data_IF_825340065218
#
_entry.id   IF_825340065218
#
_cell.length_a   1.000
_cell.length_b   1.000
_cell.length_c   1.000
_cell.angle_alpha   90.00
_cell.angle_beta   90.00
_cell.angle_gamma   90.00
#
_symmetry.space_group_name_H-M   'P 1'
#
loop_
_entity.id
_entity.type
_entity.pdbx_description
1 polymer ?
#
# COMPACT_ATOMS: atom_id res chain seq x y z
N UNK A 1 13.37 18.82 48.90
CA UNK A 1 12.70 17.43 48.24
C UNK A 1 13.44 17.26 47.11
N UNK A 2 13.95 15.94 46.97
CA UNK A 2 14.62 15.28 46.04
C UNK A 2 13.36 14.44 45.22
N UNK A 3 13.16 14.65 44.40
CA UNK A 3 12.15 14.02 43.35
C UNK A 3 12.54 12.23 43.41
N UNK A 4 12.65 11.68 44.06
CA UNK A 4 12.57 10.03 43.83
C UNK A 4 12.03 9.67 42.06
N UNK A 5 12.94 10.15 41.28
CA UNK A 5 12.43 9.10 39.92
C UNK A 5 12.54 8.27 40.31
N UNK A 6 11.18 7.26 40.71
CA UNK A 6 11.08 5.91 40.51
C UNK A 6 11.71 5.11 39.15
N UNK A 7 12.83 4.20 39.64
CA UNK A 7 13.37 2.90 38.90
C UNK A 7 12.69 2.44 38.44
N UNK A 8 11.62 2.52 37.98
CA UNK A 8 10.87 1.56 37.05
C UNK A 8 10.81 0.99 35.74
N UNK A 9 11.53 -0.04 35.34
CA UNK A 9 11.65 -0.08 34.08
C UNK A 9 10.27 -0.09 33.40
N UNK A 10 10.42 0.38 31.80
CA UNK A 10 9.17 0.80 31.33
C UNK A 10 9.00 -0.83 30.83
N UNK A 11 7.69 -1.31 30.52
CA UNK A 11 7.59 -2.45 29.67
C UNK A 11 6.58 -2.20 28.51
N UNK A 12 7.46 -2.65 27.55
CA UNK A 12 7.65 -2.51 25.96
C UNK A 12 7.08 -3.38 25.33
N UNK A 13 6.12 -3.73 24.42
CA UNK A 13 5.54 -5.15 23.90
C UNK A 13 4.95 -4.69 22.64
N UNK A 14 5.71 -5.51 21.83
CA UNK A 14 5.52 -5.73 20.15
C UNK A 14 4.47 -6.97 19.66
N UNK A 15 3.60 -6.46 18.83
CA UNK A 15 2.48 -7.42 18.69
C UNK A 15 2.69 -8.31 17.54
N UNK A 16 3.37 -7.71 16.80
CA UNK A 16 3.35 -8.19 15.66
C UNK A 16 4.85 -8.10 15.16
N UNK A 17 5.69 -8.67 15.70
CA UNK A 17 7.12 -8.23 15.53
C UNK A 17 7.40 -9.25 14.09
N UNK A 18 6.16 -10.57 13.81
CA UNK A 18 7.08 -11.36 12.87
C UNK A 18 6.89 -10.24 11.14
N UNK A 19 6.13 -9.29 11.35
CA UNK A 19 5.74 -8.55 10.02
C UNK A 19 7.07 -7.76 9.70
N UNK A 20 8.24 -7.61 10.47
CA UNK A 20 9.31 -6.86 10.51
C UNK A 20 10.25 -7.22 10.08
N UNK A 21 10.98 -7.52 9.00
CA UNK A 21 12.50 -8.53 9.28
C UNK A 21 13.44 -7.31 8.93
N UNK A 22 13.53 -6.72 10.37
CA UNK A 22 15.24 -6.05 10.19
C UNK A 22 15.17 -6.03 11.79
N UNK A 23 16.69 -5.90 12.15
CA UNK A 23 16.73 -5.09 13.60
C UNK A 23 17.00 -4.06 14.07
N UNK A 24 16.28 -4.11 14.87
CA UNK A 24 15.81 -2.93 15.71
C UNK A 24 16.85 -2.63 17.00
N UNK A 25 17.22 -1.05 16.81
CA UNK A 25 17.73 -0.31 17.71
C UNK A 25 17.08 -0.79 18.68
N UNK A 26 18.41 -0.77 19.99
CA UNK A 26 18.54 -1.08 21.38
C UNK A 26 18.03 0.18 21.37
N UNK A 27 17.01 0.44 22.39
CA UNK A 27 16.15 1.45 23.33
C UNK A 27 17.49 2.15 24.50
N UNK A 28 17.26 3.35 24.32
CA UNK A 28 18.44 4.08 25.66
C UNK A 28 17.59 4.57 26.56
N UNK A 29 16.99 3.79 27.42
CA UNK A 29 15.97 3.40 28.61
C UNK A 29 15.95 2.22 29.26
N UNK A 30 15.55 2.43 30.94
CA UNK A 30 15.51 1.11 31.02
C UNK A 30 13.90 0.60 30.75
N UNK A 31 14.40 -0.90 30.37
CA UNK A 31 12.60 -1.33 29.75
C UNK A 31 12.89 -3.04 30.02
N UNK A 32 11.98 -3.39 30.18
CA UNK A 32 11.58 -4.83 29.77
C UNK A 32 10.57 -5.21 28.67
N UNK A 33 11.47 -5.72 27.31
CA UNK A 33 10.93 -5.92 26.15
C UNK A 33 9.93 -7.57 26.31
N UNK A 34 9.07 -7.43 25.49
CA UNK A 34 8.13 -8.46 25.17
C UNK A 34 7.79 -8.45 23.64
N UNK A 35 8.25 -9.35 23.04
CA UNK A 35 7.81 -9.50 21.37
C UNK A 35 7.06 -10.86 21.03
N UNK A 36 6.00 -10.11 19.77
CA UNK A 36 4.94 -11.35 19.43
C UNK A 36 5.26 -11.73 18.25
N UNK A 37 5.45 -12.89 17.24
CA UNK A 37 5.46 -12.94 15.85
C UNK A 37 4.42 -12.50 15.24
N UNK A 38 3.08 -12.52 15.73
CA UNK A 38 1.24 -11.98 15.59
C UNK A 38 0.73 -12.53 16.92
N UNK A 39 -0.24 -11.62 16.50
CA UNK A 39 -1.14 -11.51 17.87
C UNK A 39 -2.72 -11.65 17.34
N UNK A 40 -2.53 -12.46 17.61
CA UNK A 40 -5.07 -12.94 17.89
C UNK A 40 -5.66 -11.44 18.21
N UNK A 41 -6.80 -11.49 17.85
CA UNK A 41 -7.46 -10.29 18.25
C UNK A 41 -7.73 -10.61 19.48
N UNK A 42 -8.90 -11.47 19.98
CA UNK A 42 -8.83 -11.94 21.58
C UNK A 42 -8.02 -12.22 22.56
N UNK A 43 -6.17 -12.23 22.15
CA UNK A 43 -5.40 -11.87 22.86
C UNK A 43 -4.69 -10.36 23.14
N UNK A 44 -5.28 -9.71 22.01
CA UNK A 44 -4.57 -7.87 22.42
C UNK A 44 -4.57 -7.70 23.82
N UNK A 45 -5.43 -7.54 24.85
CA UNK A 45 -5.56 -7.34 26.04
C UNK A 45 -5.00 -7.70 26.83
N UNK A 46 -5.13 -9.04 27.08
CA UNK A 46 -4.09 -9.95 27.76
C UNK A 46 -2.48 -9.26 27.52
N UNK A 47 -2.32 -9.53 26.28
CA UNK A 47 -1.05 -9.15 25.79
C UNK A 47 -0.62 -7.87 26.25
N UNK A 48 -0.88 -6.87 26.16
CA UNK A 48 -0.79 -5.27 26.96
C UNK A 48 -1.13 -5.03 27.96
N UNK A 49 -1.55 -6.09 29.21
CA UNK A 49 -1.79 -5.59 30.48
C UNK A 49 -0.71 -5.40 31.17
N UNK A 50 -0.43 -4.21 31.84
CA UNK A 50 0.84 -3.25 32.77
C UNK A 50 1.39 -2.81 31.72
N UNK A 51 1.62 -3.28 29.93
CA UNK A 51 2.07 -2.61 29.21
C UNK A 51 2.14 -0.93 29.20
N UNK A 52 3.40 -0.63 29.55
CA UNK A 52 3.55 0.98 29.20
C UNK A 52 3.72 2.12 27.82
N UNK A 53 4.32 0.94 26.60
CA UNK A 53 4.27 0.84 25.43
C UNK A 53 3.98 -0.47 24.38
N UNK A 54 2.78 0.20 23.46
CA UNK A 54 2.67 -0.89 22.75
C UNK A 54 3.50 -0.48 21.57
N UNK A 55 3.57 -1.53 20.46
CA UNK A 55 4.34 -1.26 19.05
C UNK A 55 3.34 -2.50 18.23
N UNK A 56 2.98 -1.73 17.29
CA UNK A 56 1.84 -2.81 16.23
C UNK A 56 2.29 -1.97 14.86
N UNK A 57 2.64 -3.14 13.86
CA UNK A 57 2.10 -2.95 12.10
C UNK A 57 1.02 -2.42 11.86
N UNK A 58 0.18 -4.06 12.13
CA UNK A 58 -1.26 -3.92 11.52
C UNK A 58 -2.07 -4.41 12.70
N UNK A 59 -1.33 -4.86 14.03
CA UNK A 59 -2.90 -5.33 15.24
C UNK A 59 -3.29 -3.96 15.45
N UNK A 60 -4.96 -4.30 14.83
CA UNK A 60 -5.67 -2.86 15.30
C UNK A 60 -5.96 -2.30 16.97
N UNK A 61 -6.22 -1.55 17.27
CA UNK A 61 -6.53 -0.93 18.72
C UNK A 61 -7.33 -0.36 19.27
N UNK A 62 -8.57 -0.97 18.54
CA UNK A 62 -10.15 -0.30 18.64
C UNK A 62 -10.00 0.50 20.39
N UNK A 63 -11.28 1.17 20.31
CA UNK A 63 -11.59 1.69 21.79
C UNK A 63 -11.86 1.02 23.02
N UNK A 64 -12.33 -0.16 22.20
CA UNK A 64 -12.65 -0.89 23.43
C UNK A 64 -11.67 -1.68 24.39
N UNK A 65 -10.27 -1.83 23.21
CA UNK A 65 -9.03 -2.41 23.45
C UNK A 65 -8.18 -1.48 24.51
N UNK A 66 -8.15 0.03 23.90
CA UNK A 66 -7.55 1.12 24.64
C UNK A 66 -8.26 1.09 25.68
N UNK A 67 -9.26 1.29 26.12
CA UNK A 67 -10.32 1.61 27.69
C UNK A 67 -9.75 0.73 28.67
N UNK A 68 -9.63 -0.90 28.32
CA UNK A 68 -9.01 -2.02 28.89
C UNK A 68 -7.70 -1.92 29.18
N UNK A 69 -6.87 -1.03 28.80
CA UNK A 69 -5.34 -1.05 28.93
C UNK A 69 -5.02 0.34 29.90
N UNK A 70 -4.73 0.65 31.24
CA UNK A 70 -5.36 2.00 32.05
C UNK A 70 -3.51 1.87 32.22
N UNK A 71 -2.52 1.16 31.55
CA UNK A 71 -1.03 1.40 31.93
C UNK A 71 -0.65 2.27 30.72
N UNK A 72 -1.63 2.15 29.13
CA UNK A 72 -0.87 2.11 28.32
C UNK A 72 -0.37 3.88 28.08
N UNK A 73 0.75 4.21 27.44
CA UNK A 73 1.07 5.75 27.81
C UNK A 73 1.43 6.06 26.43
N UNK A 74 1.74 5.41 25.34
CA UNK A 74 2.43 5.31 23.91
C UNK A 74 2.39 3.92 23.15
N UNK A 75 1.64 4.19 22.05
CA UNK A 75 1.63 3.32 20.30
C UNK A 75 2.52 3.86 19.71
N UNK A 76 3.21 2.98 19.32
CA UNK A 76 4.49 3.53 18.04
C UNK A 76 3.55 2.49 17.08
N UNK A 77 3.42 2.81 15.89
CA UNK A 77 2.46 2.18 14.98
C UNK A 77 4.12 2.10 13.77
N UNK A 78 4.52 0.95 13.45
CA UNK A 78 5.43 0.89 12.56
C UNK A 78 4.85 0.40 10.88
N UNK A 79 4.26 1.78 10.95
CA UNK A 79 3.76 2.17 9.03
C UNK A 79 3.62 3.48 9.43
N UNK A 80 3.25 3.81 7.99
CA UNK A 80 2.89 5.40 7.99
C UNK A 80 1.18 5.62 8.10
N UNK A 81 0.57 4.37 7.78
CA UNK A 81 -0.81 4.94 8.03
C UNK A 81 -1.13 4.48 9.41
N UNK A 82 -2.17 4.98 10.22
CA UNK A 82 -2.88 5.00 11.56
C UNK A 82 -3.84 4.50 12.00
N UNK A 83 -4.61 4.22 10.81
CA UNK A 83 -6.02 3.28 10.56
C UNK A 83 -7.01 2.52 11.32
N UNK A 84 -5.28 1.89 11.96
CA UNK A 84 -5.57 0.73 12.62
C UNK A 84 -5.54 0.85 14.21
N UNK A 85 -5.29 2.66 14.79
CA UNK A 85 -5.59 2.74 15.82
C UNK A 85 -6.76 3.55 16.01
N UNK A 86 -7.42 3.76 17.38
CA UNK A 86 -8.62 4.78 17.49
C UNK A 86 -7.96 6.33 18.01
N UNK A 87 -7.37 7.16 17.32
CA UNK A 87 -6.98 7.74 17.61
C UNK A 87 -8.15 9.20 18.76
N UNK A 88 -9.42 8.78 18.48
CA UNK A 88 -9.88 9.58 19.12
C UNK A 88 -10.05 9.34 21.02
N UNK A 89 -9.59 7.88 21.11
CA UNK A 89 -9.62 7.01 22.60
C UNK A 89 -8.58 7.22 23.30
N UNK A 90 -7.15 7.70 22.34
CA UNK A 90 -6.33 7.65 22.40
C UNK A 90 -5.63 8.83 22.95
N UNK A 91 -6.44 9.78 22.83
CA UNK A 91 -6.71 11.68 22.71
C UNK A 91 -6.95 11.47 24.40
N UNK A 92 -8.02 11.11 24.16
CA UNK A 92 -9.24 10.88 25.97
C UNK A 92 -8.40 10.95 26.62
N UNK A 93 -7.38 9.57 26.75
CA UNK A 93 -6.74 8.82 27.23
C UNK A 93 -5.33 9.43 27.53
N UNK A 94 -4.92 10.10 26.60
CA UNK A 94 -3.94 10.78 26.87
C UNK A 94 -2.90 9.97 26.45
N UNK A 95 -3.10 9.00 25.79
CA UNK A 95 -1.83 8.37 24.95
C UNK A 95 -1.28 8.79 24.07
N UNK A 96 -0.10 8.99 24.09
CA UNK A 96 0.61 9.20 22.36
C UNK A 96 0.60 8.64 21.47
N UNK A 97 0.38 8.78 20.33
CA UNK A 97 0.99 7.93 18.73
C UNK A 97 1.53 8.47 18.57
N UNK A 98 2.66 7.96 17.74
CA UNK A 98 3.15 8.17 16.60
C UNK A 98 3.81 6.74 15.31
N UNK A 99 4.01 7.13 14.34
CA UNK A 99 3.55 6.42 13.31
C UNK A 99 5.22 6.61 13.04
N UNK A 100 5.59 6.31 11.19
CA UNK A 100 6.84 6.39 10.99
C UNK A 100 6.37 6.80 9.31
N UNK A 101 6.88 8.10 9.17
CA UNK A 101 6.12 8.76 7.79
C UNK A 101 7.95 8.37 7.35
N UNK A 102 7.44 8.30 5.61
CA UNK A 102 8.39 8.54 4.37
C UNK A 102 9.41 6.80 4.44
N UNK A 103 9.25 6.10 5.37
CA UNK A 103 10.10 5.21 5.09
C UNK A 103 10.80 4.09 3.77
N UNK A 104 9.18 4.04 3.37
CA UNK A 104 9.02 3.43 1.65
C UNK A 104 8.80 4.38 0.88
N UNK A 105 9.96 5.40 0.54
CA UNK A 105 9.47 6.53 -0.20
C UNK A 105 10.36 6.53 -1.54
N UNK A 106 11.06 5.19 -1.37
CA UNK A 106 11.46 4.70 -2.47
C UNK A 106 11.16 3.45 -3.26
N UNK A 107 11.16 2.44 -1.71
CA UNK A 107 10.23 1.08 -2.11
C UNK A 107 8.57 1.10 -3.14
N UNK A 108 7.94 1.45 -2.68
CA UNK A 108 6.10 1.80 -3.25
C UNK A 108 6.50 2.34 -4.23
N UNK A 109 7.17 3.28 -4.77
CA UNK A 109 6.96 3.96 -6.10
C UNK A 109 8.05 2.64 -7.18
N UNK A 110 9.33 1.86 -6.65
CA UNK A 110 9.33 1.03 -7.26
C UNK A 110 8.83 -0.21 -7.48
N UNK A 111 7.91 -0.38 -6.34
CA UNK A 111 7.36 -2.04 -6.64
C UNK A 111 6.01 -1.49 -7.76
N UNK A 112 5.65 -0.14 -7.46
CA UNK A 112 4.58 0.40 -8.44
C UNK A 112 4.94 0.29 -9.86
N UNK A 113 6.17 0.95 -9.92
CA UNK A 113 6.44 0.27 -11.60
C UNK A 113 7.30 -0.96 -11.90
N UNK A 114 7.59 -1.66 -10.94
CA UNK A 114 7.71 -2.86 -11.27
C UNK A 114 5.88 -3.62 -12.15
N UNK A 115 4.99 -3.21 -11.27
CA UNK A 115 3.63 -3.84 -12.05
C UNK A 115 3.56 -3.14 -13.07
N UNK A 116 3.65 -1.63 -13.46
CA UNK A 116 3.49 -0.83 -14.86
C UNK A 116 4.64 -1.62 -15.67
N UNK A 117 5.84 -1.99 -15.99
CA UNK A 117 6.08 -2.65 -16.61
C UNK A 117 5.59 -3.80 -17.09
N UNK A 118 5.60 -4.88 -15.80
CA UNK A 118 4.95 -6.24 -16.31
C UNK A 118 3.88 -6.14 -16.91
N UNK A 119 3.07 -4.92 -16.67
CA UNK A 119 1.49 -4.82 -17.42
C UNK A 119 1.55 -4.16 -18.98
N UNK A 120 2.92 -3.32 -19.16
CA UNK A 120 2.96 -2.99 -20.06
C UNK A 120 3.33 -3.58 -21.30
N UNK A 121 4.59 -4.55 -21.01
CA UNK A 121 5.47 -5.11 -21.12
C UNK A 121 4.65 -6.82 -21.93
N UNK A 122 3.78 -7.03 -20.86
CA UNK A 122 3.29 -8.39 -21.10
C UNK A 122 3.56 -9.79 -20.28
N UNK A 123 4.82 -9.33 -19.10
CA UNK A 123 5.40 -10.15 -19.21
C UNK A 123 5.21 -11.27 -18.41
N UNK A 124 3.88 -11.02 -17.50
CA UNK A 124 2.97 -12.65 -17.35
C UNK A 124 2.67 -13.91 -18.80
N UNK A 125 2.31 -13.33 -19.61
CA UNK A 125 1.68 -13.45 -20.74
C UNK A 125 3.12 -14.37 -21.56
N UNK A 126 3.99 -13.32 -21.62
CA UNK A 126 5.07 -14.11 -22.61
C UNK A 126 5.63 -14.83 -22.08
N UNK A 127 5.90 -14.86 -20.66
CA UNK A 127 6.81 -15.62 -19.85
C UNK A 127 6.04 -17.45 -19.69
N UNK A 128 4.60 -16.99 -19.29
CA UNK A 128 3.94 -18.36 -19.48
C UNK A 128 4.28 -19.03 -20.83
N UNK A 129 3.95 -17.98 -22.02
CA UNK A 129 3.91 -18.64 -23.60
C UNK A 129 5.23 -19.35 -23.66
N UNK A 130 6.70 -18.45 -23.04
CA UNK A 130 7.78 -19.50 -23.52
C UNK A 130 7.79 -20.94 -22.48
N UNK A 131 7.58 -20.75 -21.44
CA UNK A 131 7.19 -21.98 -20.46
C UNK A 131 6.01 -23.11 -21.00
N UNK A 132 5.36 -22.67 -21.75
CA UNK A 132 4.40 -23.63 -22.53
C UNK A 132 5.27 -24.01 -23.39
N UNK A 133 6.19 -23.89 -24.39
CA UNK A 133 6.92 -24.02 -25.89
C UNK A 133 6.65 -23.56 -26.89
N UNK A 134 5.98 -22.41 -26.56
CA UNK A 134 4.98 -21.66 -27.34
C UNK A 134 6.07 -21.27 -28.39
N UNK A 135 7.07 -20.54 -28.31
CA UNK A 135 8.27 -19.68 -28.86
C UNK A 135 9.12 -21.23 -29.49
N UNK A 136 9.24 -22.08 -28.91
CA UNK A 136 10.44 -22.91 -29.59
C UNK A 136 9.59 -23.80 -30.43
N UNK A 137 8.08 -23.89 -30.76
CA UNK A 137 7.55 -24.09 -32.33
C UNK A 137 7.45 -22.99 -32.99
N UNK A 138 7.89 -21.85 -32.87
CA UNK A 138 7.34 -20.76 -33.75
C UNK A 138 8.52 -20.73 -34.79
N UNK A 139 7.96 -20.63 -35.80
CA UNK A 139 8.60 -20.20 -36.94
C UNK A 139 9.41 -19.12 -37.61
N UNK A 140 8.88 -17.84 -36.44
CA UNK A 140 9.45 -16.76 -36.17
C UNK A 140 10.41 -16.71 -35.10
N UNK A 141 11.23 -15.88 -35.17
CA UNK A 141 12.20 -15.44 -34.25
C UNK A 141 11.95 -15.04 -33.04
N UNK A 142 10.60 -14.32 -32.80
CA UNK A 142 9.89 -14.10 -31.69
C UNK A 142 8.62 -14.34 -31.66
N UNK A 143 7.44 -14.00 -31.24
CA UNK A 143 6.28 -14.23 -30.62
C UNK A 143 5.35 -12.47 -30.28
N UNK A 144 4.60 -12.00 -31.17
CA UNK A 144 4.09 -10.77 -31.06
C UNK A 144 2.71 -10.90 -31.10
N UNK A 145 2.41 -12.22 -30.15
CA UNK A 145 0.34 -12.59 -29.94
C UNK A 145 0.20 -11.50 -28.49
N UNK A 146 0.83 -10.64 -28.32
CA UNK A 146 0.59 -9.75 -27.14
C UNK A 146 0.74 -8.04 -27.06
N UNK A 147 0.04 -7.29 -27.28
CA UNK A 147 0.37 -5.67 -27.63
C UNK A 147 1.22 -5.08 -26.44
N UNK A 148 2.59 -4.90 -26.82
CA UNK A 148 4.01 -4.55 -25.51
C UNK A 148 3.56 -2.74 -26.29
N UNK A 149 3.51 -1.84 -25.21
CA UNK A 149 3.35 -0.82 -25.25
C UNK A 149 4.68 0.12 -24.60
N UNK A 150 5.03 1.25 -24.83
CA UNK A 150 6.13 2.33 -24.22
C UNK A 150 5.56 2.71 -23.02
N UNK A 151 6.09 2.91 -22.23
CA UNK A 151 5.91 4.51 -21.05
C UNK A 151 6.07 6.02 -21.90
N UNK A 152 6.79 5.81 -22.91
CA UNK A 152 7.46 7.17 -23.20
C UNK A 152 6.54 7.53 -24.05
N UNK A 153 5.92 8.97 -23.69
CA UNK A 153 5.31 9.53 -24.52
C UNK A 153 3.56 9.51 -23.81
N UNK A 154 3.47 8.28 -23.30
CA UNK A 154 2.09 7.76 -22.30
C UNK A 154 1.78 8.87 -21.35
N UNK A 155 1.04 8.93 -20.58
CA UNK A 155 0.02 9.85 -19.84
C UNK A 155 0.08 9.06 -18.62
N UNK A 156 0.75 9.09 -17.37
CA UNK A 156 0.72 9.04 -16.11
C UNK A 156 -0.59 9.62 -15.64
N UNK A 157 -1.42 9.23 -14.87
CA UNK A 157 -2.36 9.82 -14.48
C UNK A 157 -2.05 9.44 -12.72
N UNK A 158 -2.27 10.19 -11.88
CA UNK A 158 -1.87 10.14 -10.50
C UNK A 158 -3.04 10.60 -9.66
N UNK A 159 -3.97 9.55 -9.03
CA UNK A 159 -4.80 9.80 -7.61
C UNK A 159 -3.79 9.80 -6.62
N UNK A 160 -3.92 11.31 -5.94
CA UNK A 160 -3.29 11.83 -4.80
C UNK A 160 -2.15 12.27 -5.00
N UNK A 161 -1.60 13.41 -5.03
CA UNK A 161 -0.22 13.89 -5.11
C UNK A 161 0.31 14.16 -3.90
N UNK A 162 0.13 13.41 -2.84
CA UNK A 162 0.99 13.17 -1.66
C UNK A 162 2.80 12.75 -1.82
N UNK A 163 3.49 12.69 -0.60
CA UNK A 163 4.80 11.66 -0.30
C UNK A 163 5.24 10.69 -1.50
N UNK A 164 3.97 9.43 -1.58
CA UNK A 164 4.25 8.46 -2.69
C UNK A 164 3.53 8.75 -4.00
N UNK A 165 3.02 9.31 -4.28
CA UNK A 165 2.15 9.94 -5.78
C UNK A 165 2.91 11.02 -5.89
N UNK A 166 3.87 12.00 -5.58
CA UNK A 166 5.20 12.95 -6.09
C UNK A 166 6.17 11.87 -6.44
N UNK A 167 6.75 10.66 -5.82
CA UNK A 167 7.98 10.05 -6.00
C UNK A 167 7.17 9.05 -7.32
N UNK A 168 6.54 8.50 -7.11
CA UNK A 168 6.00 7.73 -8.87
C UNK A 168 5.66 8.38 -9.73
N UNK A 169 4.92 9.84 -9.96
CA UNK A 169 5.63 10.86 -10.72
C UNK A 169 6.59 11.37 -11.34
N UNK A 170 7.68 11.73 -10.47
CA UNK A 170 8.74 11.72 -10.92
C UNK A 170 9.78 10.05 -11.63
N UNK A 171 9.35 9.09 -11.17
CA UNK A 171 9.66 8.18 -11.74
C UNK A 171 8.82 7.84 -13.27
N UNK A 172 7.75 8.65 -13.47
CA UNK A 172 7.05 8.31 -14.57
C UNK A 172 7.69 9.88 -15.61
N UNK A 173 8.12 10.60 -15.06
CA UNK A 173 8.71 11.61 -15.78
C UNK A 173 10.27 10.86 -16.32
N UNK A 174 10.92 10.50 -15.64
CA UNK A 174 12.50 9.43 -15.51
C UNK A 174 11.91 8.60 -16.78
N UNK A 175 10.90 8.50 -16.79
CA UNK A 175 10.41 6.77 -18.04
C UNK A 175 9.74 7.89 -19.65
N UNK A 176 9.58 9.18 -19.27
CA UNK A 176 9.30 10.63 -20.47
C UNK A 176 8.13 10.13 -20.62
N UNK A 177 7.02 10.03 -19.27
CA UNK A 177 5.47 10.36 -19.18
C UNK A 177 5.30 11.73 -19.23
N UNK A 178 4.02 12.04 -19.58
CA UNK A 178 3.03 13.25 -19.26
C UNK A 178 2.40 12.73 -17.72
N UNK A 179 2.51 13.42 -16.88
CA UNK A 179 2.01 13.81 -15.53
C UNK A 179 0.74 14.33 -15.54
N UNK A 180 -0.17 13.31 -15.48
CA UNK A 180 -1.60 14.19 -15.22
C UNK A 180 -2.38 13.61 -13.44
N UNK A 181 -2.81 14.61 -12.94
CA UNK A 181 -3.09 14.55 -11.33
C UNK A 181 -4.19 15.02 -10.74
N UNK A 182 -5.01 14.27 -10.11
CA UNK A 182 -6.01 14.19 -9.43
C UNK A 182 -5.57 14.50 -7.49
N UNK A 183 -5.98 15.69 -7.49
CA UNK A 183 -5.77 16.19 -6.18
C UNK A 183 -6.63 17.03 -5.20
N UNK A 184 -7.14 16.83 -4.07
CA UNK A 184 -8.05 17.67 -3.75
C UNK A 184 -7.52 19.04 -3.11
N UNK A 185 -6.08 19.43 -2.99
CA UNK A 185 -5.12 20.19 -2.63
C UNK A 185 -4.47 21.00 -3.89
N UNK A 186 -4.05 22.05 -3.91
CA UNK A 186 -3.64 22.91 -5.37
C UNK A 186 -2.03 21.94 -5.29
N UNK A 187 -1.85 21.45 -6.87
CA UNK A 187 -0.67 21.09 -6.92
C UNK A 187 0.07 22.18 -7.32
N UNK A 188 1.71 22.48 -6.67
CA UNK A 188 2.46 22.89 -6.90
C UNK A 188 3.70 22.72 -7.82
N UNK A 189 3.53 21.76 -8.81
CA UNK A 189 4.63 21.04 -9.14
C UNK A 189 4.67 21.94 -11.28
N UNK A 190 5.10 22.14 -11.39
CA UNK A 190 5.23 22.58 -12.93
C UNK A 190 5.26 21.50 -14.21
N UNK A 191 5.65 20.65 -13.72
CA UNK A 191 5.60 19.34 -14.33
C UNK A 191 4.40 18.31 -14.19
N UNK A 192 3.34 18.41 -13.32
CA UNK A 192 2.32 18.25 -13.21
C UNK A 192 1.34 19.25 -13.95
N UNK A 193 0.42 18.19 -14.86
CA UNK A 193 -1.55 19.09 -14.99
C UNK A 193 -1.92 18.56 -13.81
N UNK A 194 -2.69 19.48 -13.23
CA UNK A 194 -4.04 19.26 -12.35
C UNK A 194 -5.13 18.57 -12.95
N UNK A 195 -5.78 17.91 -12.82
CA UNK A 195 -7.13 17.77 -13.89
C UNK A 195 -8.19 17.15 -12.92
N UNK A 196 -9.51 17.26 -12.87
CA UNK A 196 -10.37 16.05 -11.96
C UNK A 196 -10.42 15.12 -12.22
N UNK A 197 -11.00 13.84 -11.39
CA UNK A 197 -10.84 13.04 -11.50
C UNK A 197 -11.19 11.91 -12.82
N UNK A 198 -12.21 12.55 -13.24
CA UNK A 198 -12.85 12.16 -14.45
C UNK A 198 -11.97 12.32 -16.41
N UNK A 199 -11.20 13.48 -15.95
CA UNK A 199 -10.59 13.81 -17.20
C UNK A 199 -9.07 13.03 -16.78
N UNK A 200 -8.61 12.61 -15.43
CA UNK A 200 -7.25 11.91 -14.93
C UNK A 200 -7.48 10.54 -15.68
N UNK A 201 -8.92 9.74 -15.36
CA UNK A 201 -9.54 8.49 -15.86
C UNK A 201 -9.41 8.26 -17.43
N UNK A 202 -10.41 9.55 -18.07
CA UNK A 202 -10.29 9.31 -19.23
C UNK A 202 -8.88 9.36 -20.45
N UNK A 203 -8.13 10.24 -19.81
CA UNK A 203 -6.70 10.32 -20.95
C UNK A 203 -5.58 9.42 -20.52
N UNK A 204 -5.78 9.08 -19.34
CA UNK A 204 -4.40 8.27 -18.77
C UNK A 204 -4.06 7.09 -19.75
N UNK A 205 -3.45 6.63 -20.17
CA UNK A 205 -2.83 5.34 -20.25
C UNK A 205 -2.42 4.38 -19.31
N UNK A 206 -1.60 5.29 -17.81
CA UNK A 206 -1.37 4.32 -16.68
C UNK A 206 -2.36 5.16 -15.76
N UNK A 207 -3.13 4.39 -14.60
CA UNK A 207 -3.70 5.37 -13.91
C UNK A 207 -3.13 4.93 -12.61
N UNK A 208 -2.31 5.25 -11.17
CA UNK A 208 -2.11 4.83 -10.09
C UNK A 208 -2.75 5.77 -8.80
N UNK A 209 -3.12 4.90 -7.87
CA UNK A 209 -3.87 5.28 -6.99
C UNK A 209 -2.72 5.87 -5.47
N UNK A 210 -2.81 6.80 -4.91
CA UNK A 210 -2.36 6.82 -4.07
C UNK A 210 -2.65 8.15 -2.86
N UNK A 211 -4.24 7.76 -2.68
CA UNK A 211 -4.99 8.15 -1.63
C UNK A 211 -4.49 7.59 -0.16
N UNK A 212 -5.37 7.87 0.72
CA UNK A 212 -5.98 7.24 2.03
C UNK A 212 -7.39 6.65 1.47
N UNK A 213 -7.12 5.56 2.73
CA UNK A 213 -9.11 4.86 2.97
C UNK A 213 -9.53 5.67 3.43
N UNK A 214 -10.76 6.69 3.66
CA UNK A 214 -11.42 7.37 4.26
C UNK A 214 -12.93 6.69 3.93
N UNK A 215 -13.92 6.92 4.23
CA UNK A 215 -15.16 7.16 4.01
C UNK A 215 -15.73 7.90 2.49
N UNK A 216 -14.48 8.82 2.33
CA UNK A 216 -15.07 9.85 1.18
C UNK A 216 -14.28 9.02 -0.19
N UNK A 217 -12.75 8.05 0.57
CA UNK A 217 -12.18 7.46 -0.87
C UNK A 217 -12.72 6.59 -0.65
N UNK A 218 -13.13 5.81 -0.30
CA UNK A 218 -13.77 4.41 -0.30
C UNK A 218 -14.63 4.05 -2.09
N UNK A 219 -14.07 3.47 -2.45
CA UNK A 219 -14.80 2.78 -3.48
C UNK A 219 -14.89 3.91 -4.46
N UNK A 220 -13.71 4.99 -4.39
CA UNK A 220 -13.70 6.30 -5.59
C UNK A 220 -13.35 5.76 -6.70
N UNK A 221 -12.89 4.51 -6.94
CA UNK A 221 -13.22 4.13 -8.41
C UNK A 221 -13.61 2.87 -8.53
N UNK A 222 -15.02 2.89 -8.81
CA UNK A 222 -16.28 1.63 -9.52
C UNK A 222 -16.60 1.75 -10.55
N UNK A 223 -17.19 0.42 -11.08
CA UNK A 223 -18.06 0.30 -12.56
C UNK A 223 -18.14 1.86 -13.08
N UNK A 224 -18.33 2.78 -12.73
CA UNK A 224 -18.64 4.07 -13.48
C UNK A 224 -16.83 4.35 -13.97
N UNK A 225 -16.43 4.99 -13.40
CA UNK A 225 -15.10 5.21 -13.06
C UNK A 225 -14.37 4.59 -14.07
N UNK A 226 -14.40 3.32 -13.61
CA UNK A 226 -13.44 2.28 -14.81
C UNK A 226 -13.87 2.06 -16.37
N UNK A 227 -15.34 2.37 -16.40
CA UNK A 227 -15.90 2.81 -17.69
C UNK A 227 -15.57 3.79 -18.04
N UNK A 228 -15.15 4.87 -17.83
CA UNK A 228 -14.38 6.65 -18.14
C UNK A 228 -13.09 6.21 -18.70
N UNK A 229 -12.20 5.14 -18.43
CA UNK A 229 -10.98 5.46 -18.80
C UNK A 229 -10.55 4.49 -20.21
N UNK A 230 -9.93 4.45 -20.76
CA UNK A 230 -9.15 4.23 -21.84
C UNK A 230 -9.03 2.96 -21.88
N UNK A 231 -10.02 2.10 -22.97
CA UNK A 231 -9.54 0.63 -23.05
C UNK A 231 -8.37 -0.03 -22.85
N UNK A 232 -7.15 0.54 -22.87
CA UNK A 232 -5.94 0.55 -23.74
C UNK A 232 -5.30 0.79 -22.07
N UNK A 233 -6.20 1.45 -21.12
CA UNK A 233 -5.37 1.65 -19.73
C UNK A 233 -5.34 0.55 -18.93
N UNK A 234 -4.41 0.65 -18.00
CA UNK A 234 -3.79 0.16 -16.81
C UNK A 234 -4.28 0.62 -15.33
N UNK A 235 -4.66 0.20 -14.80
CA UNK A 235 -4.98 0.68 -13.12
C UNK A 235 -3.85 0.18 -12.15
N UNK A 236 -3.54 0.33 -11.10
CA UNK A 236 -2.38 0.17 -10.28
C UNK A 236 -3.18 0.46 -9.08
N UNK A 237 -2.88 -0.21 -8.22
CA UNK A 237 -3.50 0.43 -6.49
C UNK A 237 -2.02 -0.54 -5.87
N UNK A 238 -1.00 0.43 -5.45
CA UNK A 238 -0.18 -0.03 -4.19
C UNK A 238 -0.46 1.06 -2.51
N UNK A 239 -1.48 1.36 -2.58
CA UNK A 239 -1.83 2.27 -1.55
C UNK A 239 -2.98 1.55 -0.48
N UNK A 240 -4.13 1.57 -0.63
CA UNK A 240 -5.04 0.21 0.59
C UNK A 240 -6.31 -0.47 -0.49
N UNK A 241 -6.51 -1.34 0.06
CA UNK A 241 -7.43 -1.95 -0.40
C UNK A 241 -8.37 -0.92 -0.65
N UNK A 242 -10.11 -1.54 -0.70
CA UNK A 242 -11.10 -0.35 -0.61
C UNK A 242 -11.18 1.01 -1.15
N UNK A 243 -10.32 0.89 -2.00
CA UNK A 243 -10.01 2.68 -2.97
C UNK A 243 -10.63 2.14 -4.13
N UNK A 244 -10.34 0.95 -5.10
CA UNK A 244 -11.15 0.73 -5.66
C UNK A 244 -11.98 -0.42 -5.51
N UNK A 245 -13.34 -0.42 -6.23
CA UNK A 245 -14.36 -1.58 -5.65
C UNK A 245 -13.52 -2.83 -6.26
N UNK A 246 -13.24 -3.93 -5.97
CA UNK A 246 -12.79 -5.54 -6.14
C UNK A 246 -13.87 -5.80 -7.32
N UNK A 247 -14.78 -6.32 -6.91
CA UNK A 247 -16.07 -6.73 -7.78
C UNK A 247 -16.23 -6.38 -8.99
N UNK A 248 -15.77 -4.93 -9.05
CA UNK A 248 -16.62 -3.96 -10.25
C UNK A 248 -15.23 -4.21 -10.99
N UNK A 249 -13.57 -4.16 -10.35
CA UNK A 249 -12.44 -4.33 -11.01
C UNK A 249 -12.59 -5.62 -11.81
N UNK A 250 -12.62 -6.98 -11.07
CA UNK A 250 -12.92 -7.84 -11.36
C UNK A 250 -13.54 -8.71 -12.85
N UNK A 251 -14.79 -7.51 -12.72
CA UNK A 251 -16.25 -8.05 -13.77
C UNK A 251 -15.30 -6.64 -14.96
N UNK A 252 -14.89 -5.54 -14.56
CA UNK A 252 -14.09 -4.96 -15.88
C UNK A 252 -12.38 -5.39 -16.35
N UNK A 253 -11.93 -6.38 -15.30
CA UNK A 253 -10.56 -7.40 -16.39
C UNK A 253 -11.50 -8.15 -17.26
N UNK A 254 -12.32 -9.18 -16.94
CA UNK A 254 -12.76 -10.36 -17.34
C UNK A 254 -13.49 -9.59 -18.67
N UNK A 255 -14.05 -8.80 -18.34
CA UNK A 255 -14.86 -7.82 -19.81
C UNK A 255 -13.94 -7.52 -20.76
N UNK A 256 -12.72 -7.04 -20.36
CA UNK A 256 -11.96 -6.21 -21.21
C UNK A 256 -12.22 -4.89 -21.20
N UNK A 257 -12.61 -4.27 -20.26
CA UNK A 257 -13.09 -2.92 -19.84
C UNK A 257 -11.99 -1.96 -20.29
N UNK A 258 -11.22 -2.07 -19.16
CA UNK A 258 -9.38 -1.96 -19.45
C UNK A 258 -8.49 -2.95 -19.55
N UNK A 259 -7.40 -2.57 -20.34
CA UNK A 259 -6.21 -3.76 -20.79
C UNK A 259 -5.69 -4.19 -19.46
N UNK A 260 -5.59 -3.85 -18.35
CA UNK A 260 -5.14 -4.64 -17.08
C UNK A 260 -4.87 -3.54 -15.85
N UNK A 261 -5.19 -4.99 -14.62
CA UNK A 261 -4.64 -3.60 -13.22
C UNK A 261 -3.51 -4.76 -12.42
N UNK A 262 -2.57 -4.15 -11.83
CA UNK A 262 -1.60 -4.08 -10.59
C UNK A 262 -1.91 -3.73 -9.24
N UNK A 263 -2.29 -4.81 -8.42
CA UNK A 263 -2.86 -4.15 -7.09
C UNK A 263 -1.80 -5.20 -6.47
N UNK A 264 -1.25 -4.42 -5.11
CA UNK A 264 -0.91 -5.12 -4.04
C UNK A 264 -1.19 -4.64 -3.07
N UNK A 265 -2.47 -4.44 -3.14
CA UNK A 265 -3.38 -4.11 -1.46
C UNK A 265 -4.92 -4.92 -1.82
N UNK A 266 -5.54 -5.51 -0.95
CA UNK A 266 -6.93 -5.60 -1.05
C UNK A 266 -7.58 -5.50 0.33
N UNK A 267 -9.37 -5.18 0.05
CA UNK A 267 -10.04 -4.65 1.22
C UNK A 267 -9.93 -5.38 2.34
N UNK A 268 -9.90 -6.44 2.60
CA UNK A 268 -9.42 -7.80 3.76
C UNK A 268 -8.13 -8.36 3.62
N UNK A 269 -7.12 -7.61 4.77
CA UNK A 269 -5.77 -8.53 4.36
C UNK A 269 -5.31 -8.81 5.65
N UNK A 270 -4.99 -10.00 5.99
CA UNK A 270 -4.71 -11.14 4.92
C UNK A 270 -6.86 -11.72 4.21
N UNK A 271 -6.52 -12.12 3.56
CA UNK A 271 -7.95 -12.02 2.63
C UNK A 271 -8.15 -13.86 3.23
N UNK A 272 -8.84 -13.96 4.12
CA UNK A 272 -9.14 -15.57 4.47
C UNK A 272 -10.41 -16.29 4.03
N UNK A 273 -11.11 -14.83 3.75
CA UNK A 273 -12.76 -15.44 2.97
C UNK A 273 -12.98 -14.99 2.22
N UNK A 274 -11.59 -15.43 1.00
CA UNK A 274 -11.76 -15.09 -0.42
C UNK A 274 -11.71 -13.48 -0.47
N UNK A 275 -11.81 -12.92 -1.75
CA UNK A 275 -11.34 -11.88 -2.61
C UNK A 275 -11.48 -11.79 -4.13
N UNK A 276 -12.08 -11.19 -4.79
CA UNK A 276 -13.06 -11.45 -6.13
C UNK A 276 -11.36 -11.71 -7.00
N UNK A 277 -10.86 -10.49 -6.36
CA UNK A 277 -9.17 -10.85 -7.05
C UNK A 277 -8.66 -11.30 -6.94
N UNK A 278 -8.37 -12.74 -5.87
CA UNK A 278 -7.76 -13.72 -5.59
C UNK A 278 -8.17 -14.72 -6.87
N UNK A 279 -9.15 -15.19 -7.35
CA UNK A 279 -9.69 -16.09 -8.75
C UNK A 279 -9.57 -15.46 -9.46
N UNK A 280 -8.76 -14.49 -9.71
CA UNK A 280 -8.38 -13.92 -11.11
C UNK A 280 -6.65 -14.36 -11.62
N UNK A 281 -7.45 -15.50 -12.77
CA UNK A 281 -6.32 -16.03 -13.52
C UNK A 281 -6.45 -15.37 -14.60
N UNK A 282 -6.21 -14.56 -14.92
CA UNK A 282 -5.87 -13.47 -16.13
C UNK A 282 -4.58 -12.79 -16.12
N UNK A 283 -3.95 -13.03 -17.95
CA UNK A 283 -2.00 -12.87 -17.78
C UNK A 283 -2.29 -10.84 -17.74
N UNK A 284 -3.25 -10.38 -17.72
CA UNK A 284 -3.51 -8.73 -17.31
C UNK A 284 -3.90 -8.36 -16.05
N UNK A 285 -3.74 -9.71 -15.24
CA UNK A 285 -3.86 -9.16 -13.91
C UNK A 285 -2.76 -9.60 -12.99
N UNK A 286 -2.13 -8.92 -12.16
CA UNK A 286 -0.90 -8.78 -11.25
C UNK A 286 -1.70 -8.27 -9.60
N UNK A 287 -1.70 -9.59 -8.76
CA UNK A 287 -1.63 -8.98 -7.25
C UNK A 287 -0.78 -9.63 -6.69
N UNK A 288 -0.16 -8.99 -5.23
CA UNK A 288 0.72 -9.03 -4.54
C UNK A 288 0.53 -8.77 -3.18
N UNK A 289 1.30 -9.72 -2.48
CA UNK A 289 0.95 -9.49 -1.00
C UNK A 289 0.56 -8.77 0.03
N UNK A 290 0.65 -6.97 -0.40
CA UNK A 290 0.98 -5.95 0.50
C UNK A 290 2.36 -5.76 0.87
N UNK A 291 3.52 -6.02 0.08
CA UNK A 291 4.91 -6.27 0.01
C UNK A 291 5.72 -4.84 -0.86
N UNK A 292 4.82 -4.07 -1.16
CA UNK A 292 5.37 -2.68 -2.26
C UNK A 292 6.44 -1.59 -0.86
N UNK A 293 5.87 -1.67 0.37
CA UNK A 293 6.73 -1.17 0.96
C UNK A 293 8.19 -2.17 1.52
N UNK A 294 7.80 -3.47 1.44
CA UNK A 294 8.88 -4.07 2.03
C UNK A 294 10.41 -4.73 1.15
N UNK A 295 10.76 -3.60 0.91
CA UNK A 295 12.18 -3.52 0.49
C UNK A 295 13.52 -3.38 1.87
N UNK A 296 14.13 -4.33 2.12
CA UNK A 296 15.03 -4.38 3.14
C UNK A 296 15.82 -3.15 3.40
N UNK A 297 15.95 -2.07 2.67
CA UNK A 297 16.05 -0.97 2.96
C UNK A 297 15.22 0.12 3.37
N UNK A 298 14.13 -0.68 3.56
CA UNK A 298 12.45 0.10 3.72
C UNK A 298 12.27 0.10 5.06
N UNK A 299 12.31 -1.34 5.15
CA UNK A 299 12.38 -2.27 6.19
C UNK A 299 13.64 -1.77 7.50
N UNK A 300 14.70 -1.77 7.08
CA UNK A 300 15.88 -1.07 8.39
C UNK A 300 15.29 0.09 8.29
N UNK A 301 15.09 1.35 7.35
CA UNK A 301 15.02 2.59 7.76
C UNK A 301 13.33 2.82 8.58
N UNK A 302 12.05 1.95 8.25
CA UNK A 302 11.39 1.73 9.03
C UNK A 302 12.09 1.28 11.20
N UNK A 303 12.96 0.20 10.75
CA UNK A 303 13.11 -0.21 12.71
C UNK A 303 14.26 1.09 13.30
N UNK A 304 15.02 1.88 12.15
CA UNK A 304 15.85 2.76 12.56
C UNK A 304 15.14 4.52 13.19
N UNK A 305 13.57 4.55 12.95
CA UNK A 305 12.88 5.38 13.27
C UNK A 305 11.94 5.47 14.88
#
# INVERSE_FOLDING_TARGET
MTNKVTDRKMSVVFLDRGSLDATLPKLNFAHDWIEYPSTPHGEIVQRLKGADIAITNKIPLSRETIEQLPDLKFIGVAATGTNIIDIEACKERKIVVSNIPEYARSSVPEHTFALILALRRQLKAYTEEVRQGAWSRSEQFCLLNHPVRDLAGSRLGVIGYGTLGKAVAQLGLAFGMEIYVYNRSPVNDPRAVQASLSEVLATSDVVTVHLPLTDQTRNVISAAQLSGMKRSAILVNTSRGGLVNETDLAHALKRQVIAGAGFDVVTTEPPRHGNPLLDLDLPNFLLTPHVAWASQEAMSSLAGQ
#
